data_IF_767963054230
#
_entry.id   IF_767963054230
#
_cell.length_a   1.000
_cell.length_b   1.000
_cell.length_c   1.000
_cell.angle_alpha   90.00
_cell.angle_beta   90.00
_cell.angle_gamma   90.00
#
_symmetry.space_group_name_H-M   'P 1'
#
loop_
_entity.id
_entity.type
_entity.pdbx_description
1 polymer ?
#
# COMPACT_ATOMS: atom_id res chain seq x y z
N UNK A 1 12.47 3.75 -6.79
CA UNK A 1 12.18 3.20 -8.35
C UNK A 1 11.09 2.69 -8.49
N UNK A 2 10.22 1.49 -8.04
CA UNK A 2 9.35 1.28 -8.19
C UNK A 2 8.11 2.15 -7.80
N UNK A 3 7.89 3.23 -6.63
CA UNK A 3 6.70 4.08 -7.32
C UNK A 3 6.86 4.68 -8.59
N UNK A 4 8.20 5.44 -9.20
CA UNK A 4 8.72 5.78 -10.39
C UNK A 4 7.77 5.02 -11.35
N UNK A 5 7.84 3.95 -11.37
CA UNK A 5 7.67 2.71 -12.84
C UNK A 5 6.46 2.73 -12.46
N UNK A 6 5.53 3.13 -11.39
CA UNK A 6 4.53 2.53 -11.06
C UNK A 6 3.56 3.91 -11.61
N UNK A 7 4.09 4.82 -11.16
CA UNK A 7 3.51 6.26 -11.67
C UNK A 7 3.65 6.65 -12.97
N UNK A 8 5.01 5.93 -14.00
CA UNK A 8 4.92 6.08 -14.77
C UNK A 8 4.21 5.20 -15.93
N UNK A 9 3.60 3.94 -15.37
CA UNK A 9 2.93 3.38 -16.08
C UNK A 9 1.07 3.70 -16.06
N UNK A 10 0.99 3.73 -14.73
CA UNK A 10 -0.54 4.86 -14.60
C UNK A 10 -0.43 5.96 -15.23
N UNK A 11 0.44 7.22 -15.37
CA UNK A 11 0.42 8.53 -16.07
C UNK A 11 0.24 7.92 -17.60
N UNK A 12 1.19 6.89 -18.52
CA UNK A 12 0.88 6.86 -19.49
C UNK A 12 -0.63 6.34 -19.66
N UNK A 13 -1.10 5.24 -18.92
CA UNK A 13 -2.55 5.11 -18.97
C UNK A 13 -3.50 6.13 -18.86
N UNK A 14 -3.64 6.69 -18.13
CA UNK A 14 -4.07 8.01 -18.05
C UNK A 14 -4.35 9.05 -18.91
N UNK A 15 -2.80 8.91 -20.35
CA UNK A 15 -2.88 9.75 -21.15
C UNK A 15 -3.04 9.35 -22.26
N UNK A 16 -3.21 7.82 -22.45
CA UNK A 16 -3.85 7.03 -23.65
C UNK A 16 -5.35 7.08 -23.37
N UNK A 17 -6.11 7.53 -22.40
CA UNK A 17 -7.35 8.09 -22.18
C UNK A 17 -7.78 8.63 -22.72
N UNK A 18 -9.00 8.59 -23.85
CA UNK A 18 -9.01 9.93 -24.62
C UNK A 18 -10.13 11.04 -24.10
N UNK A 19 -9.98 11.94 -24.81
CA UNK A 19 -10.87 13.26 -23.76
C UNK A 19 -12.15 13.13 -25.18
N UNK A 20 -12.28 13.01 -26.37
CA UNK A 20 -13.20 13.33 -26.89
C UNK A 20 -14.13 12.45 -27.17
N UNK A 21 -15.58 13.10 -27.18
CA UNK A 21 -16.67 12.10 -26.50
C UNK A 21 -16.83 10.76 -28.22
N UNK A 22 -16.47 11.45 -28.91
CA UNK A 22 -16.32 10.55 -30.42
C UNK A 22 -15.25 9.15 -30.25
N UNK A 23 -13.90 9.99 -29.69
CA UNK A 23 -12.91 8.52 -29.48
C UNK A 23 -13.06 7.92 -28.57
N UNK A 24 -14.10 8.36 -27.57
CA UNK A 24 -14.61 7.21 -26.06
C UNK A 24 -15.64 6.01 -26.69
N UNK A 25 -16.51 6.99 -27.62
CA UNK A 25 -17.39 5.73 -28.09
C UNK A 25 -16.86 4.78 -28.74
N UNK A 26 -15.95 5.14 -29.68
CA UNK A 26 -14.79 4.41 -30.20
C UNK A 26 -14.22 2.89 -29.16
N UNK A 27 -13.60 2.98 -28.58
CA UNK A 27 -12.73 2.72 -27.51
C UNK A 27 -14.01 1.82 -26.78
N UNK A 28 -15.22 2.46 -25.99
CA UNK A 28 -16.01 1.63 -25.58
C UNK A 28 -16.63 0.22 -26.72
N UNK A 29 -17.00 0.81 -27.86
CA UNK A 29 -17.04 -0.13 -28.61
C UNK A 29 -16.38 -1.50 -28.79
N UNK A 30 -15.34 -1.10 -28.88
CA UNK A 30 -13.45 -1.96 -28.83
C UNK A 30 -13.54 -2.81 -27.65
N UNK A 31 -13.30 -2.31 -25.89
CA UNK A 31 -13.64 -2.70 -25.31
C UNK A 31 -14.81 -3.73 -25.42
N UNK A 32 -16.09 -3.12 -25.44
CA UNK A 32 -17.41 -4.76 -25.91
C UNK A 32 -17.11 -5.72 -26.50
N UNK A 33 -16.19 -5.31 -27.88
CA UNK A 33 -16.23 -6.63 -29.11
C UNK A 33 -14.94 -7.48 -28.18
N UNK A 34 -14.17 -6.86 -27.77
CA UNK A 34 -13.04 -7.77 -27.26
C UNK A 34 -13.52 -8.90 -25.77
N UNK A 35 -14.37 -7.71 -25.05
CA UNK A 35 -15.10 -8.68 -24.09
C UNK A 35 -16.28 -9.78 -25.03
N UNK A 36 -15.98 -9.20 -25.90
CA UNK A 36 -17.34 -10.61 -26.59
C UNK A 36 -16.43 -12.02 -26.86
N UNK A 37 -14.89 -11.86 -27.40
CA UNK A 37 -13.97 -12.53 -27.62
C UNK A 37 -13.92 -13.29 -26.67
N UNK A 38 -13.58 -12.65 -25.66
CA UNK A 38 -13.24 -13.01 -23.86
C UNK A 38 -14.09 -14.30 -23.88
N UNK A 39 -15.47 -13.87 -23.82
CA UNK A 39 -16.69 -14.69 -23.97
C UNK A 39 -16.70 -15.80 -24.35
N UNK A 40 -16.46 -15.43 -25.95
CA UNK A 40 -16.53 -16.93 -26.85
C UNK A 40 -15.46 -17.62 -26.22
N UNK A 41 -14.40 -17.37 -26.15
CA UNK A 41 -13.27 -18.01 -25.55
C UNK A 41 -13.49 -18.73 -24.69
N UNK A 42 -13.75 -18.38 -23.36
CA UNK A 42 -14.31 -18.70 -22.22
C UNK A 42 -15.50 -20.08 -22.48
N UNK A 43 -16.25 -20.08 -23.45
CA UNK A 43 -17.22 -21.15 -23.72
C UNK A 43 -16.77 -22.38 -24.42
N UNK A 44 -15.58 -21.64 -24.96
CA UNK A 44 -14.77 -23.11 -25.85
C UNK A 44 -14.23 -23.57 -24.64
N UNK A 45 -13.57 -22.72 -24.06
CA UNK A 45 -12.24 -23.40 -22.97
C UNK A 45 -12.53 -22.89 -21.40
N UNK A 46 -13.75 -23.94 -21.22
CA UNK A 46 -14.18 -23.38 -19.55
C UNK A 46 -13.25 -23.77 -18.55
N UNK A 47 -13.04 -25.13 -18.45
CA UNK A 47 -11.51 -25.13 -17.59
C UNK A 47 -10.71 -23.78 -17.50
N UNK A 48 -10.29 -23.37 -18.65
CA UNK A 48 -9.02 -22.25 -18.36
C UNK A 48 -9.32 -21.05 -17.71
N UNK A 49 -10.70 -20.90 -17.76
CA UNK A 49 -11.59 -19.39 -17.70
C UNK A 49 -11.98 -19.66 -15.89
N UNK A 50 -11.99 -21.36 -15.44
CA UNK A 50 -12.09 -21.63 -14.12
C UNK A 50 -10.79 -21.28 -13.71
N UNK A 51 -9.93 -21.68 -14.01
CA UNK A 51 -8.32 -21.85 -13.42
C UNK A 51 -8.50 -19.97 -13.14
N UNK A 52 -8.00 -19.94 -14.74
CA UNK A 52 -7.95 -18.35 -14.38
C UNK A 52 -8.50 -16.94 -13.45
N UNK A 53 -9.70 -17.82 -12.90
CA UNK A 53 -11.24 -17.11 -12.28
C UNK A 53 -10.61 -17.41 -11.05
N UNK A 54 -10.20 -18.44 -10.49
CA UNK A 54 -9.64 -18.85 -8.92
C UNK A 54 -8.22 -18.33 -8.74
N UNK A 55 -7.23 -17.76 -10.03
CA UNK A 55 -5.68 -17.22 -9.71
C UNK A 55 -6.22 -15.85 -9.48
N UNK A 56 -7.14 -15.50 -10.40
CA UNK A 56 -7.58 -13.67 -10.08
C UNK A 56 -8.34 -13.46 -9.04
N UNK A 57 -8.96 -14.31 -8.46
CA UNK A 57 -9.56 -13.94 -7.15
C UNK A 57 -8.56 -13.79 -5.87
N UNK A 58 -7.32 -15.00 -5.99
CA UNK A 58 -6.15 -14.86 -5.29
C UNK A 58 -5.56 -13.55 -5.23
N UNK A 59 -5.22 -13.03 -6.70
CA UNK A 59 -4.53 -12.49 -6.70
C UNK A 59 -5.27 -10.87 -6.81
N UNK A 60 -6.51 -10.66 -6.59
CA UNK A 60 -7.08 -9.28 -6.40
C UNK A 60 -6.84 -9.47 -4.15
N UNK A 61 -7.57 -10.28 -3.99
CA UNK A 61 -7.20 -10.47 -2.28
C UNK A 61 -5.56 -9.89 -1.53
N UNK A 62 -5.09 -10.45 -2.48
CA UNK A 62 -3.01 -9.67 -2.47
C UNK A 62 -3.30 -8.45 -2.75
N UNK A 63 -3.80 -8.10 -3.71
CA UNK A 63 -3.62 -6.95 -4.08
C UNK A 63 -4.87 -5.61 -3.38
N UNK A 64 -5.98 -6.48 -2.96
CA UNK A 64 -6.10 -5.44 -1.58
C UNK A 64 -5.44 -5.34 -0.49
N UNK A 65 -4.64 -6.13 0.28
CA UNK A 65 -4.13 -6.47 1.45
C UNK A 65 -3.07 -5.08 1.26
N UNK A 66 -2.60 -5.19 0.37
CA UNK A 66 -0.83 -4.48 -0.51
C UNK A 66 -1.20 -3.06 -0.53
N UNK A 67 -2.58 -2.73 -0.93
CA UNK A 67 -2.93 -1.81 -1.34
C UNK A 67 -3.19 -0.65 0.41
N UNK A 68 -4.09 -1.68 1.46
CA UNK A 68 -4.24 -1.05 2.55
C UNK A 68 -3.28 -0.76 3.31
N UNK A 69 -1.94 -1.89 3.18
CA UNK A 69 -0.36 -1.76 3.99
C UNK A 69 0.09 -0.57 2.94
N UNK A 70 0.00 -0.08 2.02
CA UNK A 70 0.61 0.92 1.43
C UNK A 70 0.02 2.33 1.69
N UNK A 71 -0.92 2.25 1.99
CA UNK A 71 -2.19 3.56 2.37
C UNK A 71 -1.69 3.47 4.16
N UNK A 72 -1.67 2.68 4.87
CA UNK A 72 -1.20 2.56 6.44
C UNK A 72 0.10 3.58 6.56
N UNK A 73 0.88 2.99 5.88
CA UNK A 73 2.40 3.38 5.58
C UNK A 73 2.65 5.01 5.43
N UNK A 74 1.80 5.78 4.24
CA UNK A 74 1.81 6.72 4.22
C UNK A 74 1.00 7.59 5.16
N UNK A 75 -0.04 6.75 5.77
CA UNK A 75 -1.14 7.96 6.81
C UNK A 75 -0.41 7.61 8.24
N UNK A 76 0.48 6.77 8.33
CA UNK A 76 1.51 6.81 9.41
C UNK A 76 3.10 7.93 9.66
N UNK A 77 3.54 7.68 8.14
CA UNK A 77 4.44 8.60 8.06
C UNK A 77 4.34 10.05 8.18
N UNK A 78 2.97 10.85 8.02
CA UNK A 78 2.40 12.47 7.51
C UNK A 78 2.11 12.37 9.23
N UNK A 79 1.69 11.43 10.24
CA UNK A 79 1.53 12.06 11.16
C UNK A 79 2.90 12.53 12.21
N UNK A 80 3.82 11.97 11.23
CA UNK A 80 5.37 12.91 12.07
C UNK A 80 5.40 14.49 11.95
N UNK A 81 5.00 14.31 10.84
CA UNK A 81 5.38 15.69 10.00
C UNK A 81 4.57 17.19 10.73
N UNK A 82 3.60 16.69 11.07
CA UNK A 82 2.72 18.30 12.06
C UNK A 82 2.64 18.10 13.16
N UNK A 83 3.47 17.28 13.87
CA UNK A 83 4.57 18.20 15.39
C UNK A 83 5.52 18.77 14.74
N UNK A 84 5.78 18.89 13.92
CA UNK A 84 7.24 19.92 13.88
C UNK A 84 6.67 21.14 13.03
N UNK A 85 5.51 21.55 12.80
CA UNK A 85 5.16 22.65 12.82
C UNK A 85 4.41 23.64 13.69
N UNK A 86 3.84 22.70 14.71
CA UNK A 86 2.85 23.81 15.82
C UNK A 86 4.30 24.60 16.47
N UNK A 87 5.53 24.22 16.87
CA UNK A 87 6.61 24.34 17.38
C UNK A 87 7.34 25.80 17.52
N UNK A 88 7.07 26.54 16.49
CA UNK A 88 7.21 27.64 15.85
C UNK A 88 6.32 28.92 16.58
N UNK A 89 6.53 29.15 17.73
CA UNK A 89 5.88 30.38 18.31
C UNK A 89 5.99 29.91 20.16
N UNK A 90 7.00 30.01 20.67
CA UNK A 90 7.41 30.64 22.45
C UNK A 90 8.60 30.96 22.42
N UNK A 91 9.31 32.25 23.39
CA UNK A 91 10.09 32.80 23.92
C UNK A 91 10.11 31.70 25.50
N UNK A 92 11.21 31.45 26.04
CA UNK A 92 11.64 31.33 27.66
C UNK A 92 10.79 30.00 28.45
N UNK A 93 11.86 29.35 28.77
CA UNK A 93 11.73 29.12 30.58
C UNK A 93 11.06 28.70 31.06
N UNK A 94 10.37 27.36 31.56
CA UNK A 94 10.32 26.81 32.92
C UNK A 94 9.76 26.06 33.05
N UNK A 95 11.19 25.04 33.90
CA UNK A 95 10.83 24.04 34.99
C UNK A 95 10.25 23.10 35.08
N UNK A 96 11.20 21.58 34.74
CA UNK A 96 10.51 20.71 35.49
C UNK A 96 9.56 19.27 35.28
N UNK A 97 9.71 18.54 35.02
CA UNK A 97 8.92 16.91 35.22
C UNK A 97 7.84 16.81 34.13
N UNK A 98 7.10 15.71 33.93
CA UNK A 98 7.89 14.09 33.90
C UNK A 98 7.75 13.26 32.79
N UNK A 99 8.75 12.47 32.26
CA UNK A 99 8.29 11.44 31.07
C UNK A 99 7.05 10.82 31.84
N UNK A 100 6.21 10.55 30.04
CA UNK A 100 5.28 10.45 30.19
C UNK A 100 4.94 9.13 30.42
N UNK A 101 4.04 8.70 31.90
CA UNK A 101 3.56 7.60 32.16
C UNK A 101 3.25 6.62 30.77
N UNK A 102 3.96 5.45 30.87
CA UNK A 102 3.84 4.29 29.28
C UNK A 102 2.19 3.87 29.81
N UNK A 103 1.44 3.96 29.23
CA UNK A 103 0.10 3.72 28.57
C UNK A 103 0.40 2.20 28.19
N UNK A 104 1.03 1.78 29.48
CA UNK A 104 0.49 -0.32 29.31
C UNK A 104 1.64 -1.06 30.07
N UNK A 105 1.10 -2.42 30.57
CA UNK A 105 2.40 -3.06 31.30
C UNK A 105 3.25 -3.39 30.93
N UNK A 106 3.46 -3.11 29.77
CA UNK A 106 5.04 -3.27 29.08
C UNK A 106 6.22 -2.84 29.17
N UNK A 107 6.95 -3.33 30.22
CA UNK A 107 8.33 -2.62 30.54
C UNK A 107 9.31 -2.87 29.55
N UNK A 108 10.43 -2.30 29.55
CA UNK A 108 11.61 -1.98 28.82
C UNK A 108 11.54 -3.25 28.22
N UNK A 109 11.88 -4.16 28.97
CA UNK A 109 12.54 -5.36 28.90
C UNK A 109 11.24 -6.75 27.67
N UNK A 110 10.46 -6.10 28.08
CA UNK A 110 9.51 -6.73 26.88
C UNK A 110 9.15 -6.36 25.63
N UNK A 111 9.92 -4.91 25.23
CA UNK A 111 10.47 -4.69 23.91
C UNK A 111 11.66 -5.31 22.94
N UNK A 112 11.99 -5.73 23.80
CA UNK A 112 13.39 -6.64 23.25
C UNK A 112 13.16 -8.36 22.89
N UNK A 113 13.67 -7.83 21.19
CA UNK A 113 12.74 -9.10 20.52
C UNK A 113 14.01 -10.92 20.75
N UNK A 114 12.73 -11.44 21.23
CA UNK A 114 13.24 -13.02 21.87
C UNK A 114 14.64 -13.31 20.83
N UNK A 115 14.54 -13.11 19.79
CA UNK A 115 15.35 -14.44 18.88
C UNK A 115 16.04 -14.00 18.50
N UNK A 116 16.86 -12.97 19.28
CA UNK A 116 18.81 -13.00 19.40
C UNK A 116 19.13 -13.44 20.80
N UNK A 117 19.78 -14.71 20.50
CA UNK A 117 19.97 -15.43 20.90
C UNK A 117 21.61 -14.56 22.01
N UNK A 118 21.58 -14.99 23.45
CA UNK A 118 22.52 -14.44 24.06
C UNK A 118 23.75 -14.75 24.23
N UNK A 119 24.65 -13.37 23.86
CA UNK A 119 26.06 -14.32 23.33
C UNK A 119 26.43 -14.13 24.80
N UNK A 120 27.21 -14.87 25.16
CA UNK A 120 27.47 -15.25 26.44
C UNK A 120 28.76 -15.04 26.14
N UNK A 121 29.05 -13.64 27.13
CA UNK A 121 30.36 -13.44 27.37
C UNK A 121 31.21 -14.36 28.78
N UNK A 122 31.65 -15.46 27.63
CA UNK A 122 32.24 -16.07 28.67
C UNK A 122 33.71 -15.43 29.25
N UNK A 123 34.20 -14.85 29.87
CA UNK A 123 35.69 -14.14 30.45
C UNK A 123 36.47 -14.90 30.72
N UNK A 124 37.14 -15.27 30.10
CA UNK A 124 38.89 -15.78 30.73
C UNK A 124 40.22 -14.57 30.89
#
# INVERSE_FOLDING_TARGET
MFLIRVGFWVGLAVLLLPTDERQQARLYSTAVTTVERVTTFCDRNAQACAAGAELWAIFVKKAEFGARMAIDLVSTSGRQDEDAASLRTQPASVKGKPAPAARGTLTPADLTPAWRGQVQRTGL
#
